data_IF_286238496898
#
_entry.id   IF_286238496898
#
_cell.length_a   1.000
_cell.length_b   1.000
_cell.length_c   1.000
_cell.angle_alpha   90.00
_cell.angle_beta   90.00
_cell.angle_gamma   90.00
#
_symmetry.space_group_name_H-M   'P 1'
#
loop_
_entity.id
_entity.type
_entity.pdbx_description
1 polymer ?
#
# COMPACT_ATOMS: atom_id res chain seq x y z
N UNK A 1 18.69 10.15 -0.85
CA UNK A 1 19.25 8.49 0.07
C UNK A 1 17.78 7.62 0.15
N UNK A 2 17.39 8.19 1.30
CA UNK A 2 15.76 7.71 1.31
C UNK A 2 15.02 6.99 0.44
N UNK A 3 14.72 7.94 -0.64
CA UNK A 3 13.69 7.15 -2.09
C UNK A 3 14.38 6.47 -2.72
N UNK A 4 15.64 6.57 -2.93
CA UNK A 4 16.48 5.60 -4.13
C UNK A 4 16.54 4.57 -3.23
N UNK A 5 16.82 4.26 -1.95
CA UNK A 5 16.80 2.55 -1.27
C UNK A 5 15.38 2.17 -1.18
N UNK A 6 14.88 2.68 -0.72
CA UNK A 6 13.20 2.18 -0.77
C UNK A 6 12.62 2.01 -2.34
N UNK A 7 12.47 2.58 -3.29
CA UNK A 7 11.63 2.45 -4.44
C UNK A 7 13.27 2.17 -5.67
N UNK A 8 13.99 2.92 -5.53
CA UNK A 8 15.12 2.47 -6.72
C UNK A 8 14.89 3.11 -7.48
N UNK A 9 15.22 2.68 -9.36
CA UNK A 9 14.86 3.03 -10.61
C UNK A 9 14.55 1.67 -10.94
N UNK A 10 13.91 2.05 -12.46
CA UNK A 10 13.48 0.76 -13.01
C UNK A 10 14.96 0.47 -14.57
N UNK A 11 15.77 1.39 -14.26
CA UNK A 11 16.51 1.32 -15.23
C UNK A 11 17.63 -0.35 -15.01
N UNK A 12 17.36 -0.73 -14.24
CA UNK A 12 17.87 -1.96 -14.28
C UNK A 12 17.37 -3.12 -13.08
N UNK A 13 17.66 -3.89 -13.08
CA UNK A 13 16.94 -4.96 -11.38
C UNK A 13 17.64 -4.70 -10.57
N UNK A 14 19.45 -4.25 -10.91
CA UNK A 14 20.22 -3.75 -9.15
C UNK A 14 19.77 -2.84 -9.02
N UNK A 15 18.97 -1.67 -9.61
CA UNK A 15 18.62 -0.49 -9.31
C UNK A 15 17.45 -0.34 -8.84
N UNK A 16 16.61 -1.84 -8.71
CA UNK A 16 15.60 -1.68 -7.86
C UNK A 16 15.56 -1.48 -6.19
N UNK A 17 14.48 -1.08 -5.87
CA UNK A 17 14.80 -0.22 -4.19
C UNK A 17 14.18 -1.72 -3.87
N UNK A 18 14.12 -0.95 -2.42
CA UNK A 18 13.72 -2.20 -1.15
C UNK A 18 12.27 -2.91 -1.30
N UNK A 19 11.10 -1.91 -1.62
CA UNK A 19 9.68 -1.97 -1.34
C UNK A 19 9.34 -2.76 -3.32
N UNK A 20 9.84 -2.81 -4.18
CA UNK A 20 9.89 -3.30 -5.29
C UNK A 20 10.32 -4.91 -5.34
N UNK A 21 11.71 -5.04 -4.62
CA UNK A 21 11.96 -6.06 -4.27
C UNK A 21 11.09 -6.90 -3.37
N UNK A 22 10.84 -6.21 -2.54
CA UNK A 22 9.97 -6.98 -1.57
C UNK A 22 8.62 -7.63 -2.02
N UNK A 23 7.98 -6.70 -2.74
CA UNK A 23 6.60 -7.38 -3.43
C UNK A 23 6.79 -8.46 -4.39
N UNK A 24 7.97 -8.58 -4.81
CA UNK A 24 8.51 -9.70 -5.92
C UNK A 24 8.77 -10.65 -5.13
N UNK A 25 9.55 -10.78 -3.58
CA UNK A 25 9.36 -11.99 -2.75
C UNK A 25 8.44 -12.54 -2.21
N UNK A 26 7.34 -11.75 -1.55
CA UNK A 26 5.99 -11.83 -1.61
C UNK A 26 5.44 -13.21 -2.33
N UNK A 27 5.19 -12.68 -3.30
CA UNK A 27 3.93 -13.13 -3.90
C UNK A 27 5.08 -14.36 -4.75
N UNK A 28 6.38 -14.40 -4.69
CA UNK A 28 6.76 -15.37 -5.02
C UNK A 28 6.67 -16.74 -3.85
N UNK A 29 7.09 -16.18 -2.46
CA UNK A 29 7.18 -16.99 -1.39
C UNK A 29 5.15 -17.77 -1.38
N UNK A 30 4.43 -16.80 -1.43
CA UNK A 30 2.97 -16.53 -1.41
C UNK A 30 2.73 -18.31 -2.40
N UNK A 31 3.00 -18.10 -3.65
CA UNK A 31 3.07 -19.02 -4.74
C UNK A 31 3.83 -20.62 -4.35
N UNK A 32 5.26 -20.19 -3.65
CA UNK A 32 6.00 -21.59 -3.34
C UNK A 32 4.77 -22.27 -2.24
N UNK A 33 3.99 -21.18 -1.45
CA UNK A 33 3.07 -21.95 -0.44
C UNK A 33 2.11 -22.21 -0.88
N UNK A 34 1.46 -22.06 -1.75
CA UNK A 34 0.47 -22.36 -1.99
C UNK A 34 0.30 -23.62 -2.94
N UNK A 35 1.26 -23.67 -3.61
CA UNK A 35 1.36 -24.81 -4.33
C UNK A 35 1.99 -26.10 -3.30
N UNK A 36 2.94 -26.28 -2.20
CA UNK A 36 3.87 -26.80 -1.17
C UNK A 36 2.24 -27.04 -0.24
N UNK A 37 1.16 -26.42 0.28
CA UNK A 37 0.90 -26.93 1.16
C UNK A 37 -1.10 -26.36 1.17
N UNK A 38 -1.57 -26.25 -0.21
CA UNK A 38 -2.95 -26.13 -0.45
C UNK A 38 -3.83 -24.81 0.15
N UNK A 39 -2.68 -24.00 1.16
CA UNK A 39 -3.24 -22.42 2.63
C UNK A 39 -3.11 -21.49 0.85
N UNK A 40 -4.65 -21.27 0.90
CA UNK A 40 -5.15 -19.69 0.17
C UNK A 40 -4.78 -18.45 0.77
N UNK A 41 -4.21 -17.82 -0.27
CA UNK A 41 -4.11 -16.39 0.61
C UNK A 41 -4.45 -15.58 -0.70
N UNK A 42 -4.80 -14.37 0.45
CA UNK A 42 -5.27 -13.20 -0.67
C UNK A 42 -4.43 -11.71 0.14
N UNK A 43 -3.87 -11.14 -1.03
CA UNK A 43 -3.16 -9.87 -0.74
C UNK A 43 -3.90 -8.43 -1.00
N UNK A 44 -3.69 -7.62 0.07
CA UNK A 44 -4.50 -6.29 -0.40
C UNK A 44 -3.38 -5.15 0.12
N UNK A 45 -3.67 -4.16 -0.29
CA UNK A 45 -2.56 -2.70 -0.53
C UNK A 45 -3.37 -1.58 0.23
N UNK A 46 -2.43 -0.84 1.26
CA UNK A 46 -3.47 0.63 1.36
C UNK A 46 -1.86 1.10 1.15
N UNK A 47 -2.20 2.24 0.96
CA UNK A 47 -0.99 3.63 0.66
C UNK A 47 -1.72 4.88 1.25
N UNK A 48 -0.82 5.33 2.64
CA UNK A 48 -1.28 6.63 2.71
C UNK A 48 0.26 7.73 3.06
N UNK A 49 -0.04 8.83 2.99
CA UNK A 49 0.61 10.11 3.39
C UNK A 49 0.24 11.10 4.42
N UNK A 50 1.04 10.88 5.16
CA UNK A 50 1.21 12.04 6.41
C UNK A 50 1.77 12.78 5.68
N UNK A 51 0.99 14.30 5.61
CA UNK A 51 1.58 15.58 5.51
C UNK A 51 1.61 16.24 6.72
N UNK A 52 2.96 17.06 6.77
CA UNK A 52 3.29 18.10 7.29
C UNK A 52 2.52 18.09 8.87
N UNK A 53 2.45 19.70 9.74
CA UNK A 53 2.23 20.45 10.60
C UNK A 53 1.11 19.65 11.02
N UNK A 54 0.36 19.65 10.14
CA UNK A 54 -1.23 19.40 10.46
C UNK A 54 -1.81 17.58 11.24
N UNK A 55 -0.69 16.89 11.02
CA UNK A 55 -0.83 15.42 10.90
C UNK A 55 -1.78 15.02 9.86
N UNK A 56 -2.42 15.51 8.70
CA UNK A 56 -3.30 15.63 8.25
C UNK A 56 -2.68 14.08 7.08
N UNK A 57 -3.87 12.88 6.94
CA UNK A 57 -3.62 11.49 6.46
C UNK A 57 -4.09 12.03 5.13
N UNK A 58 -3.80 11.09 4.50
CA UNK A 58 -4.38 11.18 2.59
C UNK A 58 -4.05 10.14 2.49
N UNK A 59 -5.35 9.39 1.88
CA UNK A 59 -5.59 7.96 0.83
C UNK A 59 -4.69 8.48 -0.41
N UNK A 60 -3.79 7.42 -0.83
CA UNK A 60 -3.21 7.89 -2.00
C UNK A 60 -3.60 6.59 -2.85
N UNK A 61 -4.54 5.72 -2.41
CA UNK A 61 -5.31 4.84 -3.84
C UNK A 61 -6.64 5.38 -3.80
N UNK A 62 -6.89 6.36 -2.78
CA UNK A 62 -8.43 6.90 -3.59
C UNK A 62 -9.18 6.86 -4.74
N UNK A 63 -8.06 7.34 -5.71
CA UNK A 63 -8.50 7.65 -7.28
C UNK A 63 -8.64 6.47 -8.26
N UNK A 64 -7.80 5.47 -7.25
CA UNK A 64 -7.65 3.91 -8.39
C UNK A 64 -8.51 2.62 -7.70
N UNK A 65 -9.62 3.14 -6.49
CA UNK A 65 -10.23 2.57 -6.45
C UNK A 65 -11.30 2.55 -6.97
N UNK A 66 -11.91 1.26 -6.62
CA UNK A 66 -13.16 0.87 -7.89
C UNK A 66 -14.25 1.36 -6.89
N UNK A 67 -15.27 2.37 -7.32
CA UNK A 67 -15.96 2.63 -6.28
C UNK A 67 -15.98 4.62 -6.38
N UNK A 68 -15.36 5.28 -6.21
CA UNK A 68 -15.15 6.66 -6.18
C UNK A 68 -15.96 7.69 -6.84
N UNK A 69 -16.80 6.87 -7.82
CA UNK A 69 -17.74 7.99 -8.79
C UNK A 69 -18.96 8.36 -8.17
N UNK A 70 -19.58 8.01 -7.18
CA UNK A 70 -20.34 8.72 -5.69
C UNK A 70 -20.31 8.74 -4.56
N UNK A 71 -19.29 9.45 -4.17
CA UNK A 71 -19.72 10.69 -3.21
C UNK A 71 -18.39 11.88 -3.31
N UNK A 72 -18.49 12.76 -3.29
CA UNK A 72 -17.56 13.84 -3.26
C UNK A 72 -17.47 14.17 -2.17
N UNK A 73 -17.56 13.47 -1.16
CA UNK A 73 -16.90 13.20 0.20
C UNK A 73 -16.59 11.92 0.98
N UNK A 74 -15.24 11.72 0.61
CA UNK A 74 -14.52 10.49 1.13
C UNK A 74 -14.77 11.15 2.62
N UNK A 75 -15.10 10.02 3.43
CA UNK A 75 -14.74 10.62 4.81
C UNK A 75 -13.09 10.44 5.18
N UNK A 76 -12.59 11.19 6.06
CA UNK A 76 -11.28 11.45 6.36
C UNK A 76 -10.70 10.21 6.41
N UNK A 77 -9.61 9.83 5.92
CA UNK A 77 -9.10 8.85 6.75
C UNK A 77 -8.60 9.53 8.62
N UNK A 78 -8.69 8.58 8.84
CA UNK A 78 -8.87 8.76 10.65
C UNK A 78 -8.05 7.28 11.46
N UNK A 79 -7.52 8.25 12.55
CA UNK A 79 -6.39 7.20 12.98
C UNK A 79 -7.35 6.90 14.45
N UNK A 80 -7.55 5.65 14.66
CA UNK A 80 -8.49 5.31 15.67
C UNK A 80 -7.45 4.36 16.76
N UNK A 81 -7.14 4.16 17.57
CA UNK A 81 -6.82 3.04 18.21
C UNK A 81 -7.20 2.28 19.35
N UNK A 82 -6.69 1.02 18.69
CA UNK A 82 -7.49 -0.41 18.84
C UNK A 82 -6.35 -0.89 20.30
N UNK A 83 -7.10 -1.79 21.39
CA UNK A 83 -6.28 -1.29 22.85
C UNK A 83 -5.90 -2.83 22.48
N UNK A 84 -5.91 -3.61 21.29
CA UNK A 84 -5.20 -5.15 20.86
C UNK A 84 -4.24 -4.83 19.94
N UNK A 85 -4.33 -4.12 18.82
CA UNK A 85 -4.00 -4.31 17.47
C UNK A 85 -2.78 -2.36 17.61
N UNK A 86 -3.11 -2.32 18.66
CA UNK A 86 -2.90 -0.42 18.00
C UNK A 86 -3.77 0.61 17.37
N UNK A 87 -2.63 1.83 17.32
CA UNK A 87 -3.43 2.70 16.19
C UNK A 87 -3.56 1.53 14.99
N UNK A 88 -4.92 1.93 14.35
CA UNK A 88 -5.44 1.64 13.09
C UNK A 88 -6.01 2.80 11.86
N UNK A 89 -5.38 2.90 10.98
CA UNK A 89 -5.55 3.72 10.11
C UNK A 89 -7.18 3.59 9.43
N UNK A 90 -8.83 3.80 9.74
CA UNK A 90 -9.61 4.19 8.83
C UNK A 90 -10.31 4.22 7.60
N UNK A 91 -10.84 4.03 7.00
CA UNK A 91 -11.13 4.27 5.61
C UNK A 91 -10.43 4.72 4.91
N UNK A 92 -9.35 4.05 4.47
CA UNK A 92 -8.39 3.76 3.85
C UNK A 92 -8.42 2.83 2.59
N UNK A 93 -8.31 2.91 1.44
CA UNK A 93 -8.75 2.28 0.07
C UNK A 93 -8.09 1.41 0.15
N UNK A 94 -8.26 -0.26 0.53
CA UNK A 94 -7.37 -1.24 1.26
C UNK A 94 -8.02 -2.43 -0.86
N UNK A 95 -7.39 -2.20 -1.49
CA UNK A 95 -7.14 -2.50 -2.79
C UNK A 95 -6.65 -3.79 -3.10
N UNK A 96 -7.43 -5.18 -3.58
CA UNK A 96 -7.10 -6.15 -3.83
C UNK A 96 -5.79 -6.45 -4.82
N UNK A 97 -4.75 -6.79 -4.63
CA UNK A 97 -3.90 -7.42 -5.26
C UNK A 97 -3.43 -8.66 -5.31
N UNK A 98 -3.96 -9.53 -6.57
CA UNK A 98 -3.64 -10.57 -6.39
C UNK A 98 -2.54 -11.43 -7.29
N UNK A 99 -1.49 -10.42 -8.02
CA UNK A 99 -0.19 -10.35 -8.76
C UNK A 99 0.83 -9.37 -8.36
N UNK A 100 1.92 -9.55 -8.34
CA UNK A 100 3.12 -8.70 -7.84
C UNK A 100 3.00 -7.35 -8.82
N UNK A 101 2.84 -7.45 -10.21
CA UNK A 101 2.28 -6.70 -10.93
C UNK A 101 1.34 -5.44 -10.69
N UNK A 102 -0.06 -6.19 -9.99
CA UNK A 102 -1.08 -5.52 -9.79
C UNK A 102 -0.67 -4.78 -8.48
N UNK A 103 -0.03 -5.11 -7.15
CA UNK A 103 0.69 -4.31 -5.79
C UNK A 103 1.73 -3.36 -6.84
N UNK A 104 2.72 -3.45 -7.83
CA UNK A 104 3.72 -2.69 -8.01
C UNK A 104 2.81 -1.61 -8.58
N UNK A 105 1.87 -1.85 -9.58
CA UNK A 105 0.79 -0.61 -10.15
C UNK A 105 0.17 0.19 -8.61
N UNK A 106 -0.26 -0.63 -8.06
CA UNK A 106 -0.63 0.49 -7.02
C UNK A 106 0.69 1.41 -6.47
N UNK A 107 1.98 1.12 -6.34
CA UNK A 107 2.87 1.50 -5.82
C UNK A 107 3.40 2.55 -6.70
N UNK A 108 3.15 2.67 -8.05
CA UNK A 108 3.38 3.51 -8.88
C UNK A 108 2.39 4.85 -8.46
N UNK A 109 0.61 4.29 -8.27
CA UNK A 109 -0.56 4.85 -8.31
C UNK A 109 -0.17 5.83 -6.87
N UNK A 110 0.26 4.87 -6.00
CA UNK A 110 0.74 5.75 -4.62
C UNK A 110 1.48 6.97 -4.87
N UNK A 111 2.89 6.88 -5.06
CA UNK A 111 3.89 7.91 -5.54
C UNK A 111 3.27 8.99 -6.44
N UNK A 112 2.80 8.52 -7.82
CA UNK A 112 2.33 9.55 -8.20
C UNK A 112 1.19 10.27 -7.73
N UNK A 113 0.11 10.07 -6.70
CA UNK A 113 -0.51 10.89 -6.15
C UNK A 113 0.12 11.55 -4.85
N UNK A 114 1.78 11.39 -4.45
CA UNK A 114 1.75 12.31 -3.56
C UNK A 114 2.02 13.83 -3.50
N UNK A 115 2.25 14.32 -2.61
CA UNK A 115 1.44 15.70 -2.69
C UNK A 115 2.98 16.59 -3.20
N UNK A 116 4.23 15.40 -2.64
CA UNK A 116 5.51 15.96 -3.08
C UNK A 116 5.52 15.88 -4.62
N UNK A 117 4.79 15.27 -5.46
CA UNK A 117 4.91 14.92 -7.38
C UNK A 117 4.48 16.64 -7.72
N UNK A 118 3.63 16.90 -7.08
CA UNK A 118 2.93 18.19 -7.51
C UNK A 118 4.19 19.18 -7.84
N UNK A 119 4.27 19.88 -9.23
CA UNK A 119 4.90 21.05 -9.40
C UNK A 119 4.34 22.36 -8.21
N UNK A 120 5.34 22.98 -7.58
CA UNK A 120 5.29 23.97 -6.79
C UNK A 120 5.30 23.66 -5.12
N UNK A 121 5.59 22.48 -4.64
CA UNK A 121 5.69 22.08 -3.41
C UNK A 121 6.81 22.61 -2.85
N UNK A 122 6.40 23.28 -1.67
CA UNK A 122 7.60 23.55 -1.00
C UNK A 122 8.62 22.99 0.03
N UNK A 123 9.99 22.94 -0.40
CA UNK A 123 11.04 21.96 0.14
C UNK A 123 10.77 21.47 1.75
N UNK A 124 10.12 22.17 2.89
CA UNK A 124 9.30 21.83 3.69
C UNK A 124 8.48 20.98 4.06
N UNK A 125 7.65 21.13 2.83
CA UNK A 125 6.15 19.74 2.77
C UNK A 125 6.50 18.67 1.93
N UNK A 126 8.04 18.55 1.33
CA UNK A 126 8.64 17.69 1.20
C UNK A 126 9.34 16.78 1.97
N UNK A 127 9.75 17.80 2.75
CA UNK A 127 10.43 16.88 3.90
C UNK A 127 9.76 16.02 5.87
N UNK A 128 8.37 17.04 5.20
CA UNK A 128 7.69 16.28 6.44
C UNK A 128 6.38 15.43 5.72
N UNK A 129 6.14 15.07 4.77
CA UNK A 129 5.29 13.84 3.94
C UNK A 129 6.29 12.65 4.07
N UNK A 130 5.60 11.68 4.68
CA UNK A 130 5.75 10.20 5.24
C UNK A 130 4.94 9.77 4.30
N UNK A 131 5.41 8.54 3.68
CA UNK A 131 4.57 7.65 2.54
C UNK A 131 4.45 6.37 3.28
N UNK A 132 3.21 5.44 3.65
CA UNK A 132 2.96 4.48 4.77
C UNK A 132 2.43 3.14 3.62
N UNK A 133 2.73 2.34 2.93
CA UNK A 133 2.74 1.24 1.99
C UNK A 133 2.77 0.15 2.22
N UNK A 134 1.72 -0.59 2.71
CA UNK A 134 1.40 -1.50 3.19
C UNK A 134 0.64 -2.86 2.72
N UNK A 135 0.75 -3.78 2.55
CA UNK A 135 0.79 -5.28 2.06
C UNK A 135 -0.21 -5.89 3.40
N UNK A 136 -1.37 -6.44 3.41
CA UNK A 136 -2.15 -7.16 3.87
C UNK A 136 -2.22 -8.52 3.08
N UNK A 137 -1.32 -9.11 4.21
CA UNK A 137 -1.81 -10.58 3.46
C UNK A 137 -2.77 -11.27 4.58
N UNK A 138 -3.59 -11.85 4.17
CA UNK A 138 -4.72 -12.58 4.52
C UNK A 138 -4.15 -14.61 4.48
N UNK A 139 -4.54 -15.21 5.51
CA UNK A 139 -4.44 -16.08 4.86
C UNK A 139 -5.49 -17.17 5.38
N UNK A 140 -6.20 -17.61 4.08
CA UNK A 140 -7.09 -19.00 4.75
C UNK A 140 -7.15 -20.34 4.80
N UNK A 141 -7.88 -20.70 5.41
CA UNK A 141 -7.35 -22.17 5.80
C UNK A 141 -9.17 -22.44 5.60
N UNK A 142 -9.19 -23.42 4.17
CA UNK A 142 -10.44 -24.34 4.08
C UNK A 142 -10.78 -25.08 5.02
N UNK A 143 -11.64 -24.97 5.94
CA UNK A 143 -11.89 -26.14 6.66
C UNK A 143 -12.97 -27.01 5.82
N UNK A 144 -12.47 -28.30 5.52
CA UNK A 144 -13.44 -29.06 4.78
C UNK A 144 -14.58 -28.86 5.52
N UNK A 145 -15.79 -28.40 5.15
CA UNK A 145 -17.04 -28.31 5.45
C UNK A 145 -17.19 -29.98 5.47
N UNK A 146 -17.48 -30.89 6.11
CA UNK A 146 -17.87 -31.90 6.77
C UNK A 146 -19.37 -31.86 6.76
N UNK A 147 -19.66 -32.37 5.74
CA UNK A 147 -21.00 -33.17 5.77
C UNK A 147 -21.75 -33.70 4.02
#
# INVERSE_FOLDING_TARGET
GKSYTMIGKDSSPQSLGIVPCAISWLFRLIEERRERMGTRFSVRVSAVEVCGRDQSLRDLLAEVAPGSLQDAQSPGVYLREDPVCGAQLQNQSELRAPTAEKAAFYLDAALAARSTSRAGCSEDARRSSHMLFTLHVYQYRMEKCGR
#
